data_IF_213235216719
#
_entry.id   IF_213235216719
#
_cell.length_a   1.000
_cell.length_b   1.000
_cell.length_c   1.000
_cell.angle_alpha   90.00
_cell.angle_beta   90.00
_cell.angle_gamma   90.00
#
_symmetry.space_group_name_H-M   'P 1'
#
loop_
_entity.id
_entity.type
_entity.pdbx_description
1 polymer ?
#
# COMPACT_ATOMS: atom_id res chain seq x y z
N UNK A 1 -2.64 18.53 0.25
CA UNK A 1 -1.55 17.91 0.29
C UNK A 1 -1.75 16.70 1.53
N UNK A 2 -0.69 15.81 1.19
CA UNK A 2 -0.91 14.44 2.22
C UNK A 2 0.52 14.24 3.44
N UNK A 3 0.96 15.53 3.36
CA UNK A 3 2.26 15.85 3.76
C UNK A 3 1.70 17.00 4.78
N UNK A 4 2.29 17.20 5.89
CA UNK A 4 2.39 18.66 6.44
C UNK A 4 3.57 19.27 6.42
N UNK A 5 4.83 18.77 6.12
CA UNK A 5 5.99 19.82 5.97
C UNK A 5 5.91 20.45 4.44
N UNK A 6 5.27 19.57 3.63
CA UNK A 6 5.16 20.22 2.49
C UNK A 6 4.27 21.06 1.96
N UNK A 7 3.10 21.42 2.81
CA UNK A 7 1.82 21.33 2.69
C UNK A 7 1.11 21.02 1.37
N UNK A 8 -0.08 22.02 0.94
CA UNK A 8 -1.05 21.83 0.02
C UNK A 8 -0.52 21.73 -1.70
N UNK A 9 0.68 21.62 -1.57
CA UNK A 9 1.86 22.18 -3.24
C UNK A 9 1.44 20.68 -3.81
N UNK A 10 0.94 21.15 -5.09
CA UNK A 10 1.03 20.19 -6.35
C UNK A 10 2.61 20.06 -6.82
N UNK A 11 3.18 18.29 -6.57
CA UNK A 11 4.68 18.84 -6.94
C UNK A 11 4.91 17.43 -8.14
N UNK A 12 4.86 18.53 -9.23
CA UNK A 12 4.69 17.48 -10.54
C UNK A 12 3.61 17.44 -11.43
N UNK A 13 3.66 17.90 -12.40
CA UNK A 13 2.51 18.11 -13.86
C UNK A 13 1.94 16.69 -14.10
N UNK A 14 0.89 16.26 -14.16
CA UNK A 14 0.12 15.07 -15.20
C UNK A 14 0.64 15.34 -15.84
N UNK A 15 1.14 14.63 -16.61
CA UNK A 15 1.80 14.48 -18.64
C UNK A 15 0.60 14.81 -19.12
N UNK A 16 0.61 16.10 -19.65
CA UNK A 16 -0.38 16.65 -20.58
C UNK A 16 0.35 16.18 -22.21
N UNK A 17 -0.28 15.52 -22.88
CA UNK A 17 0.37 15.48 -24.22
C UNK A 17 0.46 16.62 -25.05
N UNK A 18 2.63 16.10 -25.45
CA UNK A 18 3.65 17.42 -25.46
C UNK A 18 2.89 17.67 -27.28
N UNK A 19 2.18 18.15 -27.77
CA UNK A 19 1.98 18.64 -28.76
C UNK A 19 3.08 19.54 -29.82
N UNK A 20 3.46 19.28 -30.83
CA UNK A 20 4.79 19.73 -31.72
C UNK A 20 5.01 21.29 -31.66
N UNK A 21 6.18 21.93 -31.23
CA UNK A 21 7.00 22.75 -31.70
C UNK A 21 7.33 24.08 -30.24
N UNK A 22 7.69 23.08 -29.54
CA UNK A 22 8.30 24.14 -28.36
C UNK A 22 8.98 23.39 -27.65
N UNK A 23 10.53 23.62 -27.85
CA UNK A 23 11.32 22.79 -26.84
C UNK A 23 11.46 23.65 -25.12
N UNK A 24 10.09 23.20 -24.64
CA UNK A 24 9.95 23.58 -23.19
C UNK A 24 11.09 22.59 -22.68
N UNK A 25 11.82 23.42 -22.31
CA UNK A 25 12.95 23.26 -20.98
C UNK A 25 12.28 22.84 -19.40
N UNK A 26 12.02 20.88 -19.52
CA UNK A 26 11.44 20.52 -18.54
C UNK A 26 12.73 20.88 -16.97
N UNK A 27 12.65 21.42 -17.04
CA UNK A 27 13.20 22.15 -15.55
C UNK A 27 12.45 21.78 -14.55
N UNK A 28 12.62 21.09 -13.55
CA UNK A 28 12.11 20.69 -12.30
C UNK A 28 12.31 22.17 -11.76
N UNK A 29 10.66 22.31 -11.39
CA UNK A 29 10.60 24.50 -11.01
C UNK A 29 10.65 24.34 -9.16
N UNK A 30 11.48 23.16 -8.61
CA UNK A 30 11.59 22.98 -7.05
C UNK A 30 13.03 22.87 -7.38
N UNK A 31 13.37 23.74 -6.08
CA UNK A 31 14.85 23.73 -5.08
C UNK A 31 15.16 22.23 -4.94
N UNK A 32 16.74 22.17 -5.38
CA UNK A 32 17.26 20.76 -4.33
C UNK A 32 16.86 20.27 -3.12
N UNK A 33 16.62 21.93 -2.41
CA UNK A 33 15.93 20.89 -0.74
C UNK A 33 14.91 20.59 -1.03
N UNK A 34 13.73 21.25 -1.66
CA UNK A 34 12.52 20.60 -1.72
C UNK A 34 12.47 19.05 -2.18
N UNK A 35 13.21 18.49 -3.62
CA UNK A 35 13.60 17.86 -3.51
C UNK A 35 13.61 16.39 -2.57
N UNK A 36 14.79 16.78 -1.34
CA UNK A 36 15.31 16.39 -0.19
C UNK A 36 14.32 16.31 0.77
N UNK A 37 13.56 17.25 0.72
CA UNK A 37 11.94 17.42 1.65
C UNK A 37 11.46 16.58 0.86
N UNK A 38 10.61 15.88 -0.59
CA UNK A 38 9.79 14.88 -1.11
C UNK A 38 10.46 13.46 -0.27
N UNK A 39 11.93 13.22 -0.98
CA UNK A 39 12.04 12.29 -0.96
C UNK A 39 12.51 11.57 0.83
N UNK A 40 12.80 12.61 1.42
CA UNK A 40 12.58 12.31 3.22
C UNK A 40 11.27 11.64 3.64
N UNK A 41 9.90 12.49 3.01
CA UNK A 41 8.72 12.11 3.32
C UNK A 41 8.51 10.92 2.78
N UNK A 42 9.05 10.54 1.36
CA UNK A 42 8.35 9.17 0.82
C UNK A 42 8.83 8.21 1.52
N UNK A 43 10.21 8.18 1.69
CA UNK A 43 10.90 6.97 2.76
C UNK A 43 9.95 7.13 3.96
N UNK A 44 10.04 8.58 4.80
CA UNK A 44 9.12 8.14 6.14
C UNK A 44 8.11 7.52 5.76
N UNK A 45 6.87 7.57 4.41
CA UNK A 45 5.89 6.87 4.50
C UNK A 45 5.66 5.98 4.39
N UNK A 46 7.08 5.22 3.77
CA UNK A 46 7.24 3.70 3.47
C UNK A 46 7.34 3.14 4.53
N UNK A 47 8.49 3.68 5.34
CA UNK A 47 8.85 2.99 6.30
C UNK A 47 7.71 2.32 7.09
N UNK A 48 6.81 3.81 8.19
CA UNK A 48 5.80 3.77 8.63
C UNK A 48 5.22 2.68 8.69
N UNK A 49 4.69 3.08 7.02
CA UNK A 49 3.93 1.39 6.72
C UNK A 49 4.06 0.27 6.50
N UNK A 50 5.53 0.11 6.59
CA UNK A 50 5.87 -1.23 6.76
C UNK A 50 6.32 -1.79 8.14
N UNK A 51 6.33 -0.83 8.91
CA UNK A 51 6.60 -1.06 10.32
C UNK A 51 5.13 -1.56 10.55
N UNK A 52 3.92 -0.42 10.19
CA UNK A 52 2.65 -0.96 10.31
C UNK A 52 2.30 -2.50 10.31
N UNK A 53 2.15 -2.36 8.72
CA UNK A 53 1.96 -4.06 8.18
C UNK A 53 2.98 -4.77 9.18
N UNK A 54 4.09 -5.09 8.95
CA UNK A 54 4.42 -5.92 10.03
C UNK A 54 3.97 -5.92 11.27
N UNK A 55 3.48 -5.18 12.29
CA UNK A 55 2.74 -4.93 13.38
C UNK A 55 1.47 -5.70 13.41
N UNK A 56 0.94 -5.82 12.50
CA UNK A 56 -0.62 -6.11 12.31
C UNK A 56 -0.16 -7.60 12.08
N UNK A 57 0.69 -7.88 11.10
CA UNK A 57 0.52 -9.40 10.51
C UNK A 57 1.52 -10.32 11.75
N UNK A 58 2.11 -9.68 12.86
CA UNK A 58 3.09 -10.23 13.89
C UNK A 58 1.61 -10.51 14.66
N UNK A 59 0.97 -9.67 15.40
CA UNK A 59 -0.32 -9.31 16.21
C UNK A 59 -1.20 -10.50 15.98
N UNK A 60 -1.43 -10.79 14.34
CA UNK A 60 -2.49 -11.51 13.78
C UNK A 60 -1.28 -12.82 13.42
N UNK A 61 -0.37 -13.33 13.62
CA UNK A 61 0.26 -14.41 13.80
C UNK A 61 -0.68 -15.86 13.46
N UNK A 62 -1.49 -16.04 14.17
CA UNK A 62 -2.26 -17.28 13.96
C UNK A 62 -3.45 -17.09 13.24
N UNK A 63 -4.02 -16.35 13.22
CA UNK A 63 -4.87 -15.96 11.43
C UNK A 63 -4.27 -16.15 10.43
N UNK A 64 -3.14 -15.29 10.01
CA UNK A 64 -1.85 -15.63 9.25
C UNK A 64 -1.92 -17.01 8.63
N UNK A 65 -1.05 -18.00 9.74
CA UNK A 65 -1.18 -19.03 9.73
C UNK A 65 -2.52 -20.37 9.12
N UNK A 66 -3.28 -19.90 9.89
CA UNK A 66 -4.74 -20.84 9.67
C UNK A 66 -4.85 -19.92 8.18
N UNK A 67 -4.98 -19.17 7.50
CA UNK A 67 -5.08 -18.89 6.08
C UNK A 67 -4.07 -19.66 4.85
N UNK A 68 -2.68 -19.36 5.57
CA UNK A 68 -1.89 -20.28 4.73
C UNK A 68 -1.54 -21.56 4.66
N UNK A 69 -2.16 -22.31 5.97
CA UNK A 69 -2.56 -23.82 6.77
C UNK A 69 -4.15 -24.05 5.20
N UNK A 70 -4.92 -23.25 5.36
CA UNK A 70 -6.32 -23.11 4.30
C UNK A 70 -5.70 -23.58 2.71
N UNK A 71 -4.94 -22.51 2.84
CA UNK A 71 -4.39 -22.44 1.06
C UNK A 71 -3.61 -23.68 0.94
N UNK A 72 -2.81 -24.56 1.59
CA UNK A 72 -2.51 -25.69 1.56
C UNK A 72 -3.01 -26.73 1.28
N UNK A 73 -4.24 -26.84 2.06
CA UNK A 73 -5.61 -27.53 1.58
C UNK A 73 -6.45 -27.36 0.34
N UNK A 74 -6.46 -26.08 0.30
CA UNK A 74 -7.55 -25.48 -1.12
C UNK A 74 -6.74 -24.48 -1.65
N UNK A 75 -6.16 -24.60 -2.89
CA UNK A 75 -5.39 -24.13 -3.82
C UNK A 75 -5.48 -22.60 -3.93
N UNK A 76 -7.78 -22.22 -3.53
CA UNK A 76 -7.99 -21.06 -3.77
C UNK A 76 -8.88 -20.86 -2.70
N UNK A 77 -8.73 -19.64 -1.92
CA UNK A 77 -9.54 -19.23 -0.96
C UNK A 77 -10.89 -18.27 -1.96
N UNK A 78 -11.94 -18.21 -1.39
CA UNK A 78 -12.77 -17.59 -1.85
C UNK A 78 -13.11 -16.09 -1.00
N UNK A 79 -13.92 -14.79 -0.95
CA UNK A 79 -13.79 -14.42 -0.11
C UNK A 79 -14.69 -14.35 0.93
N UNK A 80 -15.72 -15.24 1.03
CA UNK A 80 -16.61 -16.01 2.46
C UNK A 80 -15.51 -16.61 3.11
N UNK A 81 -14.59 -17.41 2.83
CA UNK A 81 -14.15 -18.17 3.42
C UNK A 81 -12.74 -17.99 4.20
N UNK A 82 -11.84 -16.88 3.62
CA UNK A 82 -11.08 -15.73 3.86
C UNK A 82 -12.05 -14.85 5.41
N UNK A 83 -13.05 -14.35 4.79
CA UNK A 83 -13.83 -14.11 6.14
C UNK A 83 -13.79 -15.01 7.18
N UNK A 84 -14.63 -15.83 6.88
CA UNK A 84 -14.70 -17.02 8.07
C UNK A 84 -13.01 -16.92 9.14
N UNK A 85 -11.88 -17.70 7.94
CA UNK A 85 -10.83 -17.84 8.73
C UNK A 85 -10.45 -16.37 9.76
N UNK A 86 -10.98 -15.30 9.08
CA UNK A 86 -10.53 -14.08 9.90
C UNK A 86 -11.23 -13.68 11.30
N UNK A 87 -12.87 -13.94 11.18
CA UNK A 87 -13.43 -14.22 12.51
C UNK A 87 -13.66 -14.96 13.61
N UNK A 88 -12.98 -16.22 13.01
CA UNK A 88 -13.23 -17.65 13.71
C UNK A 88 -11.74 -18.17 14.04
N UNK A 89 -10.70 -18.21 13.49
CA UNK A 89 -9.46 -18.64 12.99
C UNK A 89 -8.89 -20.05 12.50
N UNK A 90 -9.95 -20.32 12.38
CA UNK A 90 -10.53 -21.65 11.60
C UNK A 90 -11.42 -22.01 10.64
N UNK A 91 -11.67 -22.32 9.53
CA UNK A 91 -12.41 -22.87 8.16
C UNK A 91 -13.51 -23.92 9.24
N UNK A 92 -14.93 -23.44 9.71
CA UNK A 92 -16.07 -24.16 9.94
C UNK A 92 -16.62 -24.82 8.63
N UNK A 93 -16.59 -25.97 8.89
CA UNK A 93 -17.06 -27.02 7.81
C UNK A 93 -18.91 -27.14 8.08
N UNK A 94 -19.52 -25.82 7.46
CA UNK A 94 -21.22 -25.97 7.33
C UNK A 94 -21.57 -26.65 6.11
N UNK A 95 -21.37 -28.21 6.59
CA UNK A 95 -21.78 -28.79 5.53
C UNK A 95 -23.44 -28.50 4.82
N UNK A 96 -23.73 -28.16 3.81
CA UNK A 96 -25.56 -27.96 3.32
C UNK A 96 -25.90 -29.17 3.95
N UNK A 97 -27.36 -29.34 4.17
CA UNK A 97 -28.07 -30.30 4.21
C UNK A 97 -28.91 -30.65 2.79
#
# INVERSE_FOLDING_TARGET
GMSEKLGPLTFGKKDEEIFLGREIATRRDFSEQVALEIDHEVKRLVTENYERTTRILTEHMGTLKALAEALLEKEVLDSPEIDQILQHGFLTQTAPA
#
